data_IF_510631757704
#
_entry.id   IF_510631757704
#
_cell.length_a   1.000
_cell.length_b   1.000
_cell.length_c   1.000
_cell.angle_alpha   90.00
_cell.angle_beta   90.00
_cell.angle_gamma   90.00
#
_symmetry.space_group_name_H-M   'P 1'
#
loop_
_entity.id
_entity.type
_entity.pdbx_description
1 polymer ?
#
# COMPACT_ATOMS: atom_id res chain seq x y z
N UNK A 1 -25.87 -3.34 4.73
CA UNK A 1 -24.41 -2.10 5.21
C UNK A 1 -23.90 -3.07 6.44
N UNK A 2 -24.32 -3.11 7.52
CA UNK A 2 -24.10 -3.69 9.02
C UNK A 2 -22.85 -4.90 8.98
N UNK A 3 -23.31 -6.25 8.08
CA UNK A 3 -22.39 -7.16 7.70
C UNK A 3 -21.37 -7.10 7.13
N UNK A 4 -21.77 -5.99 6.08
CA UNK A 4 -20.16 -6.21 5.19
C UNK A 4 -18.90 -5.25 5.96
N UNK A 5 -19.45 -4.05 6.69
CA UNK A 5 -18.90 -3.65 7.47
C UNK A 5 -18.19 -4.35 8.44
N UNK A 6 -18.91 -5.13 8.83
CA UNK A 6 -18.23 -6.28 10.40
C UNK A 6 -17.17 -7.04 9.34
N UNK A 7 -17.13 -7.47 7.79
CA UNK A 7 -16.96 -8.27 7.68
C UNK A 7 -15.53 -7.57 6.89
N UNK A 8 -15.63 -6.97 6.75
CA UNK A 8 -14.12 -5.54 6.53
C UNK A 8 -13.08 -5.54 7.58
N UNK A 9 -13.89 -4.90 8.28
CA UNK A 9 -13.38 -5.05 10.04
C UNK A 9 -12.55 -6.03 10.39
N UNK A 10 -13.25 -7.47 10.02
CA UNK A 10 -12.55 -8.52 10.51
C UNK A 10 -11.45 -8.93 9.83
N UNK A 11 -11.61 -8.80 8.04
CA UNK A 11 -10.63 -8.90 7.08
C UNK A 11 -9.35 -7.75 7.00
N UNK A 12 -9.10 -6.58 8.07
CA UNK A 12 -8.29 -5.72 8.14
C UNK A 12 -7.34 -6.39 8.55
N UNK A 13 -7.22 -7.33 10.36
CA UNK A 13 -6.06 -7.17 10.73
C UNK A 13 -4.92 -7.98 9.55
N UNK A 14 -5.09 -8.73 9.22
CA UNK A 14 -4.28 -9.83 8.30
C UNK A 14 -3.17 -8.61 7.47
N UNK A 15 -4.07 -7.73 6.84
CA UNK A 15 -3.40 -6.50 6.15
C UNK A 15 -2.68 -5.44 6.70
N UNK A 16 -2.61 -5.19 8.27
CA UNK A 16 -2.45 -4.68 9.30
C UNK A 16 -1.06 -5.31 9.55
N UNK A 17 -1.15 -6.55 9.83
CA UNK A 17 0.08 -7.50 10.47
C UNK A 17 1.12 -7.59 9.37
N UNK A 18 0.68 -7.57 7.84
CA UNK A 18 1.30 -7.91 6.76
C UNK A 18 2.55 -6.44 6.45
N UNK A 19 1.48 -5.10 7.21
CA UNK A 19 2.35 -3.61 6.50
C UNK A 19 3.25 -3.52 7.84
N UNK A 20 2.84 -3.76 8.66
CA UNK A 20 3.67 -3.87 10.20
C UNK A 20 5.22 -4.50 9.99
N UNK A 21 4.73 -5.85 9.39
CA UNK A 21 5.91 -6.48 8.90
C UNK A 21 6.76 -6.24 7.53
N UNK A 22 6.17 -5.29 6.44
CA UNK A 22 6.86 -4.78 5.58
C UNK A 22 7.86 -3.77 5.80
N UNK A 23 6.81 -3.17 6.97
CA UNK A 23 7.57 -1.72 7.74
C UNK A 23 9.34 -1.79 8.71
N UNK A 24 8.92 -3.50 9.46
CA UNK A 24 10.07 -3.46 9.99
C UNK A 24 10.76 -3.91 9.09
N UNK A 25 10.68 -4.93 8.57
CA UNK A 25 11.87 -5.08 7.38
C UNK A 25 12.67 -4.24 6.38
N UNK A 26 11.96 -2.78 6.42
CA UNK A 26 12.37 -2.05 5.03
C UNK A 26 13.32 -1.02 6.38
N UNK A 27 12.55 -1.21 7.61
CA UNK A 27 13.91 -0.45 8.64
C UNK A 27 14.98 -1.21 9.25
N UNK A 28 15.20 -2.48 9.17
CA UNK A 28 16.31 -3.50 8.67
C UNK A 28 16.87 -3.04 7.71
N UNK A 29 16.72 -3.10 6.53
CA UNK A 29 17.12 -2.62 5.80
C UNK A 29 17.47 -1.43 5.74
N UNK A 30 16.94 -0.72 5.97
CA UNK A 30 17.57 0.45 5.85
C UNK A 30 19.18 0.77 6.92
N UNK A 31 18.61 0.12 7.85
CA UNK A 31 19.66 0.14 9.15
C UNK A 31 20.89 -0.61 8.45
N UNK A 32 20.51 -1.86 7.74
CA UNK A 32 21.71 -2.65 6.96
C UNK A 32 22.70 -2.08 5.88
N UNK A 33 22.15 -0.65 5.16
CA UNK A 33 22.57 -0.17 3.74
C UNK A 33 22.97 1.06 4.48
N UNK A 34 22.72 1.54 5.93
CA UNK A 34 23.06 2.87 6.18
C UNK A 34 23.99 3.65 5.44
N UNK A 35 25.54 2.82 5.37
CA UNK A 35 26.88 3.62 4.89
C UNK A 35 26.81 3.12 3.69
N UNK A 36 25.72 2.63 2.55
CA UNK A 36 26.12 2.44 1.61
C UNK A 36 25.81 3.65 0.46
N UNK A 37 26.88 4.11 0.03
CA UNK A 37 26.27 5.06 -0.63
C UNK A 37 25.94 4.70 -2.21
N UNK A 38 25.25 5.58 -3.01
CA UNK A 38 24.63 5.88 -4.13
C UNK A 38 24.27 6.86 -4.81
N UNK A 39 24.43 7.02 -6.32
CA UNK A 39 23.77 7.77 -7.09
C UNK A 39 22.02 7.94 -6.84
N UNK A 40 21.99 9.25 -6.25
CA UNK A 40 20.51 9.75 -6.16
C UNK A 40 20.17 10.16 -7.49
N UNK A 41 19.09 9.75 -7.96
CA UNK A 41 18.41 9.98 -9.06
C UNK A 41 17.19 10.90 -8.98
N UNK A 42 16.86 12.14 -9.67
CA UNK A 42 15.13 12.75 -10.38
C UNK A 42 15.41 12.68 -11.59
N UNK A 43 14.15 12.35 -11.76
CA UNK A 43 13.44 11.95 -12.97
C UNK A 43 14.51 11.08 -14.41
N UNK A 44 15.01 10.12 -13.82
CA UNK A 44 16.21 8.54 -14.14
C UNK A 44 17.41 9.63 -14.25
N UNK A 45 17.86 11.08 -13.89
CA UNK A 45 19.12 11.54 -14.40
C UNK A 45 19.93 11.40 -13.02
N UNK A 46 21.19 11.56 -13.00
CA UNK A 46 22.18 11.60 -11.63
C UNK A 46 21.90 12.94 -11.07
N UNK A 47 22.01 13.05 -9.71
CA UNK A 47 21.64 14.38 -9.31
C UNK A 47 22.45 14.53 -8.05
N UNK A 48 22.36 13.53 -7.08
CA UNK A 48 22.98 13.89 -5.33
C UNK A 48 23.75 12.69 -4.88
N UNK A 49 24.34 12.27 -3.60
CA UNK A 49 24.63 11.21 -3.60
C UNK A 49 24.10 11.60 -2.24
N UNK A 50 23.73 9.96 -2.23
CA UNK A 50 22.78 9.21 -0.83
C UNK A 50 22.79 8.26 -0.37
N UNK A 51 22.30 7.60 0.47
CA UNK A 51 22.52 6.25 0.79
C UNK A 51 21.76 5.54 0.18
N UNK A 52 21.34 3.58 0.22
CA UNK A 52 20.58 3.03 0.16
C UNK A 52 19.82 3.12 1.61
N UNK A 53 20.37 3.18 2.63
CA UNK A 53 19.68 3.00 3.73
C UNK A 53 18.66 4.59 3.96
N UNK A 54 18.81 5.90 3.73
CA UNK A 54 18.40 6.69 3.06
C UNK A 54 17.06 6.21 2.21
N UNK A 55 17.34 5.40 1.61
CA UNK A 55 15.51 5.18 0.44
C UNK A 55 15.27 4.20 0.80
N UNK A 56 15.08 2.97 1.96
CA UNK A 56 14.91 2.36 2.60
C UNK A 56 13.84 2.79 3.78
N UNK A 57 14.39 3.84 4.33
CA UNK A 57 14.23 4.60 5.54
C UNK A 57 12.40 5.16 4.62
N UNK A 58 13.19 6.30 3.51
CA UNK A 58 11.62 6.83 3.06
C UNK A 58 10.67 5.47 2.77
N UNK A 59 11.26 4.28 2.34
CA UNK A 59 9.49 3.66 2.07
C UNK A 59 8.70 3.03 3.36
N UNK A 60 9.67 2.95 3.95
CA UNK A 60 9.36 2.88 5.76
C UNK A 60 8.17 3.63 6.07
N UNK A 61 8.70 5.09 6.02
CA UNK A 61 8.11 6.18 6.23
C UNK A 61 6.60 6.72 5.39
N UNK A 62 6.92 6.02 4.04
CA UNK A 62 5.86 5.89 3.18
C UNK A 62 4.31 4.92 3.65
N UNK A 63 4.94 3.49 3.82
CA UNK A 63 4.11 2.67 4.48
C UNK A 63 3.22 2.60 5.92
N UNK A 64 4.44 3.55 6.74
CA UNK A 64 3.72 3.84 8.11
C UNK A 64 2.48 5.21 8.14
N UNK A 65 3.01 5.89 6.89
CA UNK A 65 1.22 6.44 6.46
C UNK A 65 0.23 6.27 6.08
N UNK A 66 0.86 5.08 5.04
CA UNK A 66 -0.51 4.30 4.23
C UNK A 66 -1.77 3.20 5.67
N UNK A 67 -0.69 2.54 6.65
CA UNK A 67 -0.81 2.19 7.67
C UNK A 67 -2.07 2.86 8.58
N UNK A 68 -1.81 4.66 8.79
CA UNK A 68 -2.17 5.57 9.43
C UNK A 68 -3.87 5.72 8.71
N UNK A 69 -3.67 5.72 7.69
CA UNK A 69 -4.88 6.06 6.39
C UNK A 69 -6.02 4.93 6.49
N UNK A 70 -5.01 4.06 6.80
CA UNK A 70 -6.34 2.65 6.48
C UNK A 70 -6.99 2.57 8.29
N UNK A 71 -6.01 3.05 9.28
CA UNK A 71 -6.71 2.83 10.35
C UNK A 71 -7.87 3.87 10.59
N UNK A 72 -7.17 5.15 10.10
CA UNK A 72 -8.16 5.83 10.37
C UNK A 72 -10.02 5.96 9.09
N UNK A 73 -9.11 5.52 8.45
CA UNK A 73 -10.57 5.40 7.31
C UNK A 73 -11.45 3.82 7.55
N UNK A 74 -10.89 2.80 8.85
CA UNK A 74 -11.58 1.74 9.06
C UNK A 74 -12.37 2.15 10.69
N UNK A 75 -12.16 3.17 11.32
CA UNK A 75 -13.00 3.55 12.13
C UNK A 75 -14.22 3.87 11.65
N UNK A 76 -14.43 4.51 10.81
CA UNK A 76 -15.88 4.86 10.41
C UNK A 76 -16.58 3.80 10.24
N UNK A 77 -16.21 2.28 9.98
CA UNK A 77 -16.69 1.51 9.26
C UNK A 77 -17.79 0.98 10.64
N UNK A 78 -17.32 1.46 11.71
CA UNK A 78 -17.72 1.02 12.66
C UNK A 78 -19.17 1.39 13.41
N UNK A 79 -19.28 2.52 12.70
CA UNK A 79 -20.61 3.21 12.37
C UNK A 79 -21.52 2.25 11.94
N UNK A 80 -22.61 1.56 12.18
CA UNK A 80 -23.80 0.81 11.61
C UNK A 80 -24.95 1.01 11.89
N UNK A 81 -25.91 1.00 10.82
CA UNK A 81 -27.40 1.06 10.79
C UNK A 81 -28.20 0.24 11.08
N UNK A 82 -27.46 -1.27 11.99
CA UNK A 82 -28.07 -2.12 13.30
C UNK A 82 -29.39 -1.37 13.77
N UNK A 83 -30.89 -2.19 13.64
CA UNK A 83 -31.91 -1.80 14.19
C UNK A 83 -32.50 -0.73 13.34
N UNK A 84 -32.31 -0.26 12.06
CA UNK A 84 -32.88 0.84 11.60
C UNK A 84 -34.03 0.41 10.59
N UNK A 85 -34.22 -1.24 10.48
CA UNK A 85 -34.58 -2.18 9.70
C UNK A 85 -35.20 -1.68 8.20
N UNK A 86 -36.17 -1.41 7.59
CA UNK A 86 -35.94 -1.49 6.24
C UNK A 86 -35.05 -0.42 5.42
N UNK A 87 -35.81 1.17 5.87
CA UNK A 87 -34.80 2.15 5.64
C UNK A 87 -34.17 3.11 6.55
N UNK A 88 -33.56 2.46 7.58
CA UNK A 88 -33.12 3.26 9.08
C UNK A 88 -34.63 3.85 9.80
N UNK A 89 -35.38 4.23 9.53
CA UNK A 89 -36.66 4.58 10.60
C UNK A 89 -36.47 3.77 11.87
N UNK A 90 -36.32 1.96 11.94
CA UNK A 90 -36.95 1.32 12.77
C UNK A 90 -37.99 0.74 13.16
N UNK A 91 -38.91 1.12 11.48
CA UNK A 91 -40.41 0.40 11.64
C UNK A 91 -40.37 -1.41 11.96
N UNK A 92 -41.20 -1.10 13.33
CA UNK A 92 -41.55 -2.69 13.28
C UNK A 92 -40.70 -3.24 14.60
N UNK A 93 -39.20 -2.38 15.06
CA UNK A 93 -38.41 -2.72 15.63
C UNK A 93 -39.11 -2.24 17.39
N UNK A 94 -38.88 -3.34 18.31
CA UNK A 94 -39.21 -2.70 19.52
C UNK A 94 -38.53 -1.91 19.77
N UNK A 95 -38.58 -0.62 21.30
CA UNK A 95 -37.39 0.26 21.60
C UNK A 95 -36.03 -0.43 22.17
N UNK A 96 -36.80 -1.40 23.04
CA UNK A 96 -35.59 -2.38 23.89
C UNK A 96 -34.35 -3.08 22.98
N UNK A 97 -35.10 -3.12 21.93
CA UNK A 97 -34.16 -4.23 20.32
C UNK A 97 -33.51 -2.93 20.08
N UNK A 98 -33.78 -1.87 19.63
CA UNK A 98 -32.97 -0.74 18.86
C UNK A 98 -31.78 0.25 19.73
N UNK A 99 -32.34 -0.15 21.28
CA UNK A 99 -31.24 0.41 22.26
C UNK A 99 -30.42 -0.56 22.83
N UNK A 100 -30.47 -1.93 22.34
CA UNK A 100 -29.66 -3.05 22.98
C UNK A 100 -28.79 -3.80 21.86
N UNK A 101 -29.30 -3.91 20.40
CA UNK A 101 -28.42 -4.56 20.09
C UNK A 101 -27.51 -4.90 19.00
N UNK A 102 -26.67 -3.47 19.54
CA UNK A 102 -25.30 -2.95 18.57
C UNK A 102 -24.25 -3.37 20.13
N UNK A 103 -25.17 -3.12 21.07
CA UNK A 103 -23.78 -3.70 22.12
C UNK A 103 -24.38 -5.12 22.76
N UNK A 104 -24.83 -5.99 21.97
CA UNK A 104 -25.38 -7.16 22.15
C UNK A 104 -24.33 -7.88 21.07
N UNK A 105 -24.26 -7.47 20.31
CA UNK A 105 -23.33 -7.85 18.88
C UNK A 105 -21.72 -7.32 19.48
N UNK A 106 -21.59 -6.36 20.03
CA UNK A 106 -20.32 -6.11 20.61
C UNK A 106 -19.79 -7.02 21.59
N UNK A 107 -20.89 -7.73 22.27
CA UNK A 107 -20.60 -8.82 23.57
C UNK A 107 -20.27 -10.44 22.64
N UNK A 108 -20.16 -10.65 21.16
CA UNK A 108 -20.33 -11.63 20.30
C UNK A 108 -18.93 -11.70 20.00
N UNK A 109 -18.79 -10.26 19.48
CA UNK A 109 -17.44 -9.91 18.55
C UNK A 109 -16.24 -8.56 19.07
N UNK A 110 -15.51 -8.46 19.17
CA UNK A 110 -14.63 -7.54 19.89
C UNK A 110 -14.37 -6.50 18.13
N UNK A 111 -15.50 -5.91 17.92
CA UNK A 111 -15.21 -4.48 16.53
C UNK A 111 -15.81 -3.58 17.27
N UNK A 112 -15.79 -3.36 18.21
CA UNK A 112 -16.17 -2.06 18.98
C UNK A 112 -16.99 -0.94 18.17
N UNK A 113 -18.23 -1.86 17.70
CA UNK A 113 -19.69 -1.04 16.81
C UNK A 113 -20.16 -0.25 17.24
N UNK A 114 -20.29 0.90 16.45
CA UNK A 114 -21.46 1.95 17.32
C UNK A 114 -22.46 2.22 16.65
N UNK A 115 -23.45 2.62 17.52
CA UNK A 115 -24.62 3.01 16.16
C UNK A 115 -24.78 4.26 15.60
N UNK A 116 -24.80 3.92 14.42
CA UNK A 116 -25.01 5.53 13.80
C UNK A 116 -25.97 6.40 14.48
N UNK A 117 -25.75 7.76 14.20
CA UNK A 117 -26.11 9.39 14.60
C UNK A 117 -27.35 9.25 13.66
N UNK A 118 -27.23 8.82 12.79
CA UNK A 118 -28.47 9.08 11.64
C UNK A 118 -28.55 7.26 10.84
N UNK A 119 -29.65 6.54 11.42
CA UNK A 119 -29.70 5.28 10.82
C UNK A 119 -30.37 5.14 9.21
N UNK A 120 -31.05 6.07 9.21
CA UNK A 120 -31.66 6.73 7.66
C UNK A 120 -30.11 7.08 6.60
N UNK A 121 -29.26 7.64 6.83
CA UNK A 121 -28.21 8.02 6.71
C UNK A 121 -27.27 6.64 6.08
N UNK A 122 -27.07 5.97 7.51
CA UNK A 122 -25.91 5.28 7.57
C UNK A 122 -26.93 3.52 6.87
N UNK A 123 -27.86 3.54 5.98
CA UNK A 123 -28.96 2.76 5.56
C UNK A 123 -28.74 2.73 3.90
N UNK A 124 -28.42 4.43 3.61
CA UNK A 124 -28.29 4.77 2.10
C UNK A 124 -27.33 4.82 1.38
N UNK A 125 -26.52 6.18 2.21
CA UNK A 125 -25.20 6.39 1.65
C UNK A 125 -23.80 5.32 1.70
N UNK A 126 -23.05 5.11 1.31
CA UNK A 126 -21.73 4.22 0.85
C UNK A 126 -20.15 4.78 1.20
N UNK A 127 -20.49 6.37 1.49
CA UNK A 127 -19.47 7.42 1.02
C UNK A 127 -18.05 6.30 2.56
N UNK A 128 -18.30 6.11 3.23
CA UNK A 128 -17.65 5.78 4.50
C UNK A 128 -16.71 4.13 3.54
N UNK A 129 -17.94 3.17 2.61
CA UNK A 129 -17.03 2.21 1.47
C UNK A 129 -16.41 2.97 1.03
N UNK A 130 -16.52 4.16 -0.08
CA UNK A 130 -15.78 4.48 -0.41
C UNK A 130 -14.06 5.49 -0.25
N UNK A 131 -14.37 5.60 1.01
CA UNK A 131 -13.13 6.16 1.60
C UNK A 131 -11.93 5.57 2.47
N UNK A 132 -12.95 3.88 2.76
CA UNK A 132 -11.74 3.16 3.03
C UNK A 132 -11.31 2.63 1.60
N UNK A 133 -11.84 2.03 0.71
CA UNK A 133 -11.43 1.96 -0.75
C UNK A 133 -10.31 2.85 -1.09
N UNK A 134 -10.22 4.06 -0.75
CA UNK A 134 -9.64 4.99 -1.30
C UNK A 134 -8.29 4.94 -0.96
N UNK A 135 -8.45 4.58 0.94
CA UNK A 135 -6.86 4.49 1.72
C UNK A 135 -6.34 2.90 0.84
N UNK A 136 -7.15 1.95 0.53
CA UNK A 136 -6.67 1.26 0.19
C UNK A 136 -6.27 0.91 -1.62
N UNK A 137 -6.72 2.09 -1.84
CA UNK A 137 -6.07 2.15 -3.49
C UNK A 137 -4.67 3.01 -3.09
N UNK A 138 -4.51 4.01 -2.11
CA UNK A 138 -3.31 4.91 -2.28
C UNK A 138 -2.10 4.01 -1.63
N UNK A 139 -2.85 2.62 -0.61
CA UNK A 139 -1.59 2.08 -0.28
C UNK A 139 -0.90 0.66 -1.47
N UNK A 140 -2.35 0.71 -2.60
CA UNK A 140 -1.66 0.00 -3.75
C UNK A 140 -0.96 0.75 -4.53
N UNK A 141 -1.20 1.96 -4.76
CA UNK A 141 -0.56 3.15 -6.03
C UNK A 141 1.28 2.95 -4.76
N UNK A 142 1.25 3.22 -3.62
CA UNK A 142 2.39 3.60 -3.03
C UNK A 142 3.54 1.97 -3.25
N UNK A 143 2.87 0.96 -3.22
CA UNK A 143 3.27 -0.60 -3.38
C UNK A 143 4.09 -0.82 -4.74
N UNK A 144 2.72 -0.56 -5.30
CA UNK A 144 3.44 -0.30 -7.34
C UNK A 144 4.71 0.52 -7.33
N UNK A 145 4.46 1.74 -7.06
CA UNK A 145 5.70 2.69 -6.97
C UNK A 145 6.90 1.64 -6.60
N UNK A 146 7.21 1.09 -5.29
CA UNK A 146 8.00 0.95 -4.71
C UNK A 146 8.72 -0.38 -5.52
N UNK A 147 7.77 -1.17 -5.79
CA UNK A 147 7.68 -2.41 -6.58
C UNK A 147 8.42 -2.20 -7.86
N UNK A 148 8.10 -0.70 -9.04
CA UNK A 148 9.02 -0.50 -9.66
C UNK A 148 10.30 -0.01 -9.51
N UNK A 149 10.44 0.68 -8.70
CA UNK A 149 11.92 0.97 -8.37
C UNK A 149 12.70 -0.28 -7.95
N UNK A 150 12.25 -1.13 -7.26
CA UNK A 150 12.88 -2.15 -7.20
C UNK A 150 13.46 -3.11 -8.39
N UNK A 151 12.21 -3.29 -9.39
CA UNK A 151 12.43 -3.22 -10.53
C UNK A 151 13.63 -3.07 -11.34
N UNK A 152 13.42 -1.71 -11.07
CA UNK A 152 14.50 -0.97 -11.80
C UNK A 152 16.09 -1.41 -11.49
N UNK A 153 15.91 -0.92 -10.20
CA UNK A 153 17.40 -0.77 -9.53
C UNK A 153 17.84 -1.99 -9.39
N UNK A 154 16.97 -3.16 -9.74
CA UNK A 154 17.66 -5.18 -10.11
C UNK A 154 17.74 -5.08 -11.58
N UNK A 155 17.93 -4.10 -12.64
CA UNK A 155 17.56 -4.10 -14.10
C UNK A 155 18.93 -4.55 -14.28
N UNK A 156 19.36 -5.89 -15.52
CA UNK A 156 20.30 -5.77 -16.17
C UNK A 156 20.78 -7.64 -16.09
N UNK A 157 21.95 -8.10 -15.23
CA UNK A 157 22.27 -7.22 -14.66
C UNK A 157 24.14 -6.46 -15.39
N UNK A 158 23.92 -6.59 -17.06
CA UNK A 158 24.98 -6.11 -17.27
C UNK A 158 24.50 -5.08 -17.99
N UNK A 159 23.30 -4.81 -18.63
CA UNK A 159 22.66 -3.63 -19.60
C UNK A 159 21.64 -2.86 -18.81
N UNK A 160 22.08 -2.76 -17.16
CA UNK A 160 20.63 -2.16 -16.32
C UNK A 160 21.44 -1.93 -15.43
N UNK A 161 20.60 -1.33 -14.46
CA UNK A 161 21.48 -0.57 -12.81
C UNK A 161 22.52 -1.47 -12.47
N UNK A 162 21.73 -2.58 -12.27
CA UNK A 162 21.81 -3.59 -11.36
C UNK A 162 22.28 -3.52 -10.15
N UNK A 163 21.76 -2.55 -9.12
CA UNK A 163 22.12 -1.91 -7.88
C UNK A 163 21.82 -2.67 -6.73
N UNK A 164 20.68 -3.56 -7.07
CA UNK A 164 20.18 -4.44 -6.33
C UNK A 164 19.90 -5.82 -6.91
N UNK A 165 20.13 -6.76 -5.67
CA UNK A 165 20.10 -8.77 -6.52
C UNK A 165 18.99 -8.45 -5.50
N UNK A 166 17.62 -8.76 -6.31
CA UNK A 166 16.69 -9.68 -5.82
C UNK A 166 16.89 -11.49 -5.58
N UNK A 167 16.34 -11.87 -4.39
CA UNK A 167 15.84 -13.06 -3.85
C UNK A 167 15.29 -14.21 -5.86
N UNK A 168 15.86 -14.77 -6.33
CA UNK A 168 15.28 -15.70 -7.61
C UNK A 168 14.10 -16.75 -7.41
N UNK A 169 13.12 -16.28 -7.59
CA UNK A 169 11.90 -17.06 -6.77
C UNK A 169 11.40 -17.78 -8.25
N UNK A 170 11.94 -17.27 -9.26
CA UNK A 170 11.33 -18.58 -10.42
C UNK A 170 12.54 -18.85 -11.23
N UNK A 171 12.29 -20.39 -11.89
CA UNK A 171 13.06 -20.90 -12.39
C UNK A 171 13.45 -19.56 -13.66
N UNK A 172 14.90 -19.74 -14.55
CA UNK A 172 15.53 -18.67 -15.57
C UNK A 172 14.72 -19.47 -16.20
N UNK A 173 14.93 -18.12 -17.39
CA UNK A 173 13.97 -18.49 -19.06
C UNK A 173 14.91 -19.73 -19.69
N UNK A 174 13.94 -20.83 -20.65
CA UNK A 174 14.40 -21.94 -21.01
C UNK A 174 15.24 -21.27 -22.17
N UNK A 175 15.05 -20.50 -22.84
CA UNK A 175 15.65 -19.74 -24.08
C UNK A 175 16.71 -18.75 -23.58
N UNK A 176 17.17 -18.06 -22.82
CA UNK A 176 17.72 -17.14 -22.21
C UNK A 176 18.82 -17.16 -20.95
N UNK A 177 19.74 -18.57 -21.19
CA UNK A 177 20.23 -18.90 -20.02
C UNK A 177 20.73 -17.92 -19.23
N UNK A 178 20.49 -17.74 -17.66
CA UNK A 178 21.02 -16.87 -16.85
C UNK A 178 20.10 -15.81 -16.32
N UNK A 179 18.85 -15.85 -17.32
CA UNK A 179 18.13 -14.73 -17.31
C UNK A 179 16.39 -14.84 -16.19
N UNK A 180 16.89 -14.44 -14.88
CA UNK A 180 15.71 -14.27 -13.57
C UNK A 180 15.19 -13.47 -13.55
N UNK A 181 14.00 -13.02 -13.88
CA UNK A 181 12.72 -11.83 -13.81
C UNK A 181 12.32 -11.67 -12.44
N UNK A 182 12.23 -10.58 -12.29
CA UNK A 182 11.90 -9.95 -10.82
C UNK A 182 10.52 -10.03 -10.28
N UNK A 183 10.00 -11.46 -10.35
CA UNK A 183 8.53 -11.60 -10.74
C UNK A 183 8.50 -11.55 -9.34
N UNK A 184 8.08 -11.49 -8.19
CA UNK A 184 7.79 -10.83 -7.10
C UNK A 184 6.90 -8.91 -7.20
N UNK A 185 8.02 -8.14 -7.19
CA UNK A 185 7.25 -7.55 -7.49
C UNK A 185 6.23 -6.66 -8.59
N UNK A 186 6.60 -7.97 -9.71
CA UNK A 186 5.75 -7.47 -10.67
C UNK A 186 4.69 -8.14 -10.68
N UNK A 187 4.32 -8.98 -9.53
CA UNK A 187 2.73 -9.75 -9.07
C UNK A 187 2.43 -8.58 -7.93
N UNK A 188 3.07 -7.75 -7.54
CA UNK A 188 2.36 -6.86 -6.71
C UNK A 188 2.04 -5.75 -7.43
N UNK A 189 2.67 -5.26 -8.34
CA UNK A 189 2.13 -4.49 -9.33
C UNK A 189 0.91 -4.66 -9.99
N UNK A 190 0.34 -6.39 -10.64
CA UNK A 190 -0.95 -6.68 -10.68
C UNK A 190 -1.87 -6.60 -9.93
N UNK A 191 -1.59 -6.83 -8.55
CA UNK A 191 -2.65 -6.65 -7.65
C UNK A 191 -2.68 -5.17 -7.38
N UNK A 192 -1.60 -4.26 -7.14
CA UNK A 192 -2.06 -2.89 -7.29
C UNK A 192 -2.84 -2.19 -8.19
N UNK A 193 -3.00 -3.06 -9.61
CA UNK A 193 -3.76 -2.80 -10.71
C UNK A 193 -5.05 -2.84 -10.48
N UNK A 194 -5.24 -4.82 -9.82
CA UNK A 194 -6.39 -4.57 -9.51
C UNK A 194 -7.47 -4.26 -8.48
N UNK A 195 -6.64 -3.64 -7.72
CA UNK A 195 -7.18 -2.87 -6.42
C UNK A 195 -7.55 -1.73 -6.86
N UNK A 196 -6.47 -1.05 -7.58
CA UNK A 196 -7.10 0.43 -8.25
C UNK A 196 -8.35 0.25 -8.93
N UNK A 197 -8.08 -0.57 -10.28
CA UNK A 197 -9.55 -1.22 -10.63
C UNK A 197 -10.84 -0.96 -9.62
N UNK A 198 -11.06 -1.26 -8.45
CA UNK A 198 -11.63 -2.05 -7.71
C UNK A 198 -11.98 -1.03 -7.20
N UNK A 199 -11.73 0.01 -6.84
CA UNK A 199 -12.00 1.55 -6.38
C UNK A 199 -12.56 2.29 -7.18
N UNK A 200 -12.56 2.21 -8.29
CA UNK A 200 -13.13 2.65 -9.49
C UNK A 200 -14.58 2.67 -9.32
N UNK A 201 -15.02 0.82 -9.43
CA UNK A 201 -15.84 -0.26 -9.54
C UNK A 201 -16.41 0.32 -7.97
N UNK A 202 -16.12 0.28 -7.34
CA UNK A 202 -16.60 0.79 -5.26
C UNK A 202 -17.25 2.17 -5.71
N UNK A 203 -16.89 2.92 -6.40
CA UNK A 203 -16.75 4.57 -6.76
C UNK A 203 -18.52 4.61 -7.64
N UNK A 204 -18.48 3.98 -8.47
CA UNK A 204 -19.61 3.95 -9.15
C UNK A 204 -20.89 3.25 -8.52
N UNK A 205 -20.49 2.05 -8.01
CA UNK A 205 -21.46 1.16 -7.20
C UNK A 205 -22.03 1.85 -6.03
N UNK A 206 -21.34 2.64 -5.50
CA UNK A 206 -21.77 3.86 -4.31
C UNK A 206 -22.36 4.72 -4.80
N UNK A 207 -22.01 5.47 -5.95
CA UNK A 207 -22.86 6.67 -6.63
C UNK A 207 -23.99 6.31 -7.42
N UNK A 208 -24.56 4.83 -7.57
CA UNK A 208 -26.08 4.56 -8.23
C UNK A 208 -26.83 4.25 -7.72
N UNK A 209 -26.62 4.08 -6.23
CA UNK A 209 -27.58 4.26 -5.11
C UNK A 209 -28.95 5.00 -5.36
N UNK A 210 -29.65 4.68 -5.35
CA UNK A 210 -30.78 5.47 -4.59
C UNK A 210 -31.96 5.37 -4.02
N UNK A 211 -32.75 6.74 -3.80
CA UNK A 211 -33.28 6.89 -2.24
C UNK A 211 -32.38 6.24 -1.19
N UNK A 212 -33.29 5.59 -0.67
CA UNK A 212 -33.46 5.17 0.85
C UNK A 212 -32.27 3.99 0.98
N UNK A 213 -31.65 3.34 -0.36
CA UNK A 213 -30.87 1.59 -0.01
C UNK A 213 -30.09 2.08 -1.12
N UNK A 214 -28.83 1.60 -1.05
CA UNK A 214 -27.81 1.29 -2.16
C UNK A 214 -27.66 -0.05 -2.65
N UNK A 215 -28.62 -0.75 -3.60
CA UNK A 215 -28.91 -2.28 -4.07
C UNK A 215 -27.32 -3.04 -4.51
N UNK A 216 -26.43 -1.84 -5.14
CA UNK A 216 -25.12 -2.50 -5.22
C UNK A 216 -24.02 -2.53 -4.23
N UNK A 217 -24.41 -2.67 -3.46
CA UNK A 217 -23.57 -3.05 -1.84
C UNK A 217 -23.01 -4.60 -2.10
N UNK A 218 -23.70 -5.57 -2.81
CA UNK A 218 -23.02 -6.77 -2.88
C UNK A 218 -21.56 -6.82 -3.76
N UNK A 219 -21.57 -5.75 -4.70
CA UNK A 219 -20.16 -5.31 -5.35
C UNK A 219 -19.50 -4.80 -4.79
N UNK A 220 -19.64 -3.74 -3.89
CA UNK A 220 -18.73 -3.01 -2.71
C UNK A 220 -18.07 -3.68 -2.18
N UNK A 221 -19.09 -4.49 -1.79
CA UNK A 221 -18.48 -5.71 -0.18
C UNK A 221 -17.62 -6.70 -0.94
N UNK A 222 -17.89 -7.32 -2.24
CA UNK A 222 -17.01 -8.24 -2.79
C UNK A 222 -15.73 -7.84 -3.21
N UNK A 223 -15.66 -6.02 -3.48
CA UNK A 223 -14.54 -5.72 -4.10
C UNK A 223 -13.68 -5.08 -2.87
N UNK A 224 -14.20 -4.31 -1.40
CA UNK A 224 -13.67 -4.08 -0.67
C UNK A 224 -12.55 -5.60 0.26
N UNK A 225 -13.60 -6.61 0.13
CA UNK A 225 -13.27 -7.92 1.29
C UNK A 225 -12.15 -8.80 -0.02
N UNK A 226 -12.17 -8.61 -0.92
CA UNK A 226 -10.91 -9.08 -2.15
C UNK A 226 -9.37 -8.15 -2.07
N UNK A 227 -10.16 -6.73 -2.16
CA UNK A 227 -8.89 -5.65 -2.24
C UNK A 227 -8.01 -6.35 -0.79
N UNK A 228 -9.02 -6.44 0.01
CA UNK A 228 -8.10 -6.67 1.41
C UNK A 228 -7.01 -8.09 1.78
N UNK A 229 -7.63 -8.65 0.83
CA UNK A 229 -6.75 -10.28 0.88
C UNK A 229 -5.65 -10.49 -0.12
N UNK A 230 -6.11 -9.36 -1.22
CA UNK A 230 -5.18 -9.28 -1.87
C UNK A 230 -3.80 -8.45 -1.44
N UNK A 231 -4.30 -7.33 -1.01
CA UNK A 231 -3.07 -6.50 -0.21
C UNK A 231 -2.40 -7.22 0.76
N UNK A 232 -2.76 -7.62 1.31
CA UNK A 232 -2.56 -8.78 2.76
C UNK A 232 -1.20 -9.74 2.22
N UNK A 233 -2.01 -10.32 1.25
CA UNK A 233 -0.82 -11.91 0.61
C UNK A 233 -0.08 -11.24 -0.27
N UNK A 234 -0.21 -9.70 -0.90
CA UNK A 234 0.87 -9.36 -1.42
C UNK A 234 2.18 -8.80 -1.33
N UNK A 235 1.74 -7.90 0.19
CA UNK A 235 2.53 -7.70 0.86
C UNK A 235 3.17 -8.63 1.90
N UNK A 236 2.90 -9.71 2.49
CA UNK A 236 3.76 -10.47 2.89
C UNK A 236 4.22 -11.40 1.92
N UNK A 237 4.17 -11.63 0.44
CA UNK A 237 5.15 -12.34 -0.65
C UNK A 237 6.05 -11.49 -0.61
N UNK A 238 5.97 -9.95 -0.83
CA UNK A 238 6.71 -8.89 -0.99
C UNK A 238 8.02 -9.37 -0.26
N UNK A 239 7.57 -8.84 1.27
CA UNK A 239 8.08 -8.43 2.25
C UNK A 239 8.69 -10.24 2.74
N UNK A 240 8.35 -11.47 2.38
CA UNK A 240 9.25 -13.17 2.91
C UNK A 240 10.42 -12.97 1.46
N UNK A 241 9.23 -12.90 0.34
CA UNK A 241 10.23 -13.81 -1.03
C UNK A 241 10.82 -12.55 -1.88
N UNK A 242 11.38 -11.26 -1.47
CA UNK A 242 11.84 -10.35 -1.63
C UNK A 242 12.59 -9.45 -1.29
N UNK A 243 11.92 -8.61 0.01
CA UNK A 243 12.47 -7.26 0.63
C UNK A 243 13.39 -8.08 1.71
N UNK A 244 12.94 -9.29 2.49
CA UNK A 244 14.20 -9.88 3.46
C UNK A 244 15.54 -10.62 3.32
N UNK A 245 15.67 -10.85 2.17
CA UNK A 245 16.57 -11.65 1.25
C UNK A 245 17.53 -10.40 0.37
N UNK A 246 16.55 -9.64 0.08
CA UNK A 246 17.59 -7.94 -1.14
C UNK A 246 18.74 -7.53 -0.37
N UNK A 247 19.81 -8.22 -1.54
CA UNK A 247 20.93 -7.11 -1.23
C UNK A 247 21.24 -5.80 -2.09
N UNK A 248 22.39 -4.86 -1.51
CA UNK A 248 22.63 -4.59 -2.66
C UNK A 248 24.26 -4.91 -3.35
N UNK A 249 24.27 -4.48 -4.41
CA UNK A 249 25.67 -4.42 -5.46
C UNK A 249 26.51 -3.43 -4.94
N UNK A 250 27.29 -3.56 -4.00
CA UNK A 250 28.08 -2.07 -3.61
C UNK A 250 28.88 -1.73 -4.50
N UNK A 251 29.59 -2.69 -5.55
CA UNK A 251 30.40 -2.91 -6.20
C UNK A 251 29.65 -1.59 -7.70
N UNK A 252 28.71 -1.85 -7.61
CA UNK A 252 28.18 -1.74 -9.02
C UNK A 252 27.76 -0.01 -8.60
N UNK A 253 27.06 -0.10 -7.12
CA UNK A 253 27.06 1.40 -6.49
C UNK A 253 28.30 2.35 -6.47
N UNK A 254 29.49 1.50 -5.93
CA UNK A 254 30.78 2.56 -6.06
C UNK A 254 31.15 3.13 -7.18
N UNK A 255 31.09 2.11 -8.46
CA UNK A 255 31.33 2.32 -9.85
C UNK A 255 30.71 3.27 -10.19
N UNK A 256 29.11 3.53 -10.11
CA UNK A 256 28.27 4.67 -10.48
C UNK A 256 28.73 5.78 -10.07
N UNK A 257 29.11 5.97 -8.94
CA UNK A 257 29.25 6.86 -7.57
C UNK A 257 30.54 7.61 -8.37
N UNK A 258 31.78 6.67 -9.19
CA UNK A 258 32.81 7.25 -9.08
C UNK A 258 33.46 7.59 -10.81
N UNK A 259 31.70 7.52 -11.56
CA UNK A 259 31.84 8.02 -12.99
C UNK A 259 30.50 9.13 -13.42
N UNK A 260 29.79 9.32 -12.37
CA UNK A 260 29.22 10.28 -12.10
C UNK A 260 29.72 11.64 -11.73
N UNK A 261 29.23 12.74 -12.00
CA UNK A 261 29.40 14.20 -11.45
C UNK A 261 28.64 14.17 -10.47
N UNK A 262 28.04 13.59 -9.38
CA UNK A 262 27.03 13.81 -8.22
C UNK A 262 28.03 14.74 -7.67
N UNK A 263 29.25 14.27 -7.20
CA UNK A 263 30.20 14.86 -6.40
C UNK A 263 30.52 16.40 -6.52
N UNK A 264 30.62 17.18 -7.87
CA UNK A 264 30.57 18.06 -8.14
C UNK A 264 29.36 19.03 -7.63
N UNK A 265 28.20 18.37 -7.39
CA UNK A 265 27.26 19.15 -6.74
C UNK A 265 27.35 19.53 -4.97
N UNK A 266 28.20 18.81 -4.79
CA UNK A 266 28.80 19.48 -3.30
C UNK A 266 29.57 20.55 -3.31
N UNK A 267 30.72 20.84 -4.57
CA UNK A 267 31.24 21.46 -4.34
C UNK A 267 30.89 22.95 -5.28
N UNK A 268 29.46 22.79 -5.29
CA UNK A 268 28.66 24.10 -5.65
C UNK A 268 28.88 25.12 -4.84
N UNK A 269 27.87 25.21 -3.54
CA UNK A 269 28.45 25.86 -2.48
C UNK A 269 29.23 26.86 -2.19
N UNK A 270 30.69 26.54 -2.75
CA UNK A 270 32.00 26.95 -2.58
C UNK A 270 32.79 27.29 -4.03
N UNK A 271 32.50 26.61 -5.08
CA UNK A 271 32.98 27.34 -6.69
C UNK A 271 32.32 28.04 -7.50
N UNK A 272 30.57 28.10 -6.66
CA UNK A 272 29.70 28.93 -7.31
C UNK A 272 29.08 27.85 -8.86
N UNK A 273 27.79 27.96 -9.11
CA UNK A 273 27.51 27.05 -10.44
C UNK A 273 28.23 27.51 -11.64
N UNK A 274 28.38 28.38 -12.14
CA UNK A 274 29.23 28.42 -13.58
C UNK A 274 30.51 27.49 -13.41
N UNK A 275 31.31 28.01 -12.22
CA UNK A 275 32.24 26.87 -12.37
C UNK A 275 32.70 25.32 -11.97
N UNK A 276 31.40 25.15 -11.38
CA UNK A 276 30.98 23.54 -10.78
C UNK A 276 30.50 23.21 -11.97
N UNK A 277 29.90 23.78 -12.93
CA UNK A 277 29.27 23.37 -14.46
C UNK A 277 30.42 23.04 -15.64
N UNK A 278 31.64 24.16 -15.07
CA UNK A 278 32.23 23.44 -16.05
C UNK A 278 33.24 22.44 -16.07
N UNK A 279 33.09 21.30 -14.47
CA UNK A 279 33.83 20.17 -14.09
C UNK A 279 33.08 19.08 -14.25
N UNK A 280 31.76 19.54 -14.87
CA UNK A 280 31.10 18.18 -14.83
C UNK A 280 31.05 18.21 -16.91
#
# INVERSE_FOLDING_TARGET
PTAGKMAALQALPPLQQALTFLIKSLLVKADEFADVVKVGRTQLQDAVPTTFGHSFHAYASLFQRDQKRLTRAAEDLRQVNLGGTAIGTGLNATPYYRAHIVSQVNRLIDLKLESADDLIDATQNCDVLVAFSGAMKGLATDLSKFANDLRLLSSGPQAGLNELHLPAKQAGSSIMPGKVNPVIPEVVNQIAFQVIGQDLTISMAAEAGQLELNAFEPIIFRDLLQGERYLARGIDTLTTNCVTGLTVNEAQSDENVQHSAISATILSPYLGYEATTKLV
#
